data_IF_969700428380
#
_entry.id   IF_969700428380
#
_cell.length_a   1.000
_cell.length_b   1.000
_cell.length_c   1.000
_cell.angle_alpha   90.00
_cell.angle_beta   90.00
_cell.angle_gamma   90.00
#
_symmetry.space_group_name_H-M   'P 1'
#
loop_
_entity.id
_entity.type
_entity.pdbx_description
1 polymer ?
#
# COMPACT_ATOMS: atom_id res chain seq x y z
N UNK A 1 6.03 31.89 0.78
CA UNK A 1 6.45 31.35 0.95
C UNK A 1 4.73 30.10 0.09
N UNK A 2 5.21 29.57 -0.72
CA UNK A 2 4.47 28.80 -1.51
C UNK A 2 3.32 27.27 -1.45
N UNK A 3 2.37 27.98 -0.68
CA UNK A 3 1.22 26.94 -0.66
C UNK A 3 1.10 25.94 -1.38
N UNK A 4 2.07 24.72 -1.05
CA UNK A 4 1.60 23.80 -2.00
C UNK A 4 0.07 23.25 -1.91
N UNK A 5 -0.69 23.20 -2.55
CA UNK A 5 -1.99 22.78 -2.74
C UNK A 5 -1.75 20.65 -2.77
N UNK A 6 -2.41 19.89 -2.17
CA UNK A 6 -2.61 19.07 -2.13
C UNK A 6 -3.18 18.49 -3.21
N UNK A 7 -3.21 17.79 -4.32
CA UNK A 7 -4.19 17.47 -5.30
C UNK A 7 -5.09 16.14 -4.96
N UNK A 8 -5.89 16.29 -4.00
CA UNK A 8 -6.79 15.47 -3.43
C UNK A 8 -7.88 14.30 -3.92
N UNK A 9 -7.57 14.95 -5.92
CA UNK A 9 -8.00 13.91 -6.49
C UNK A 9 -7.42 13.19 -6.91
N UNK A 10 -5.97 13.33 -7.48
CA UNK A 10 -4.97 12.62 -7.41
C UNK A 10 -4.49 11.52 -6.52
N UNK A 11 -4.60 12.04 -5.38
CA UNK A 11 -4.22 11.21 -3.82
C UNK A 11 -5.33 10.34 -3.52
N UNK A 12 -6.85 10.37 -4.14
CA UNK A 12 -7.63 9.72 -3.65
C UNK A 12 -7.73 8.81 -4.91
N UNK A 13 -7.56 9.05 -5.55
CA UNK A 13 -6.96 8.14 -7.32
C UNK A 13 -5.97 6.98 -7.02
N UNK A 14 -4.74 7.67 -6.40
CA UNK A 14 -3.49 6.42 -6.50
C UNK A 14 -4.12 5.73 -5.35
N UNK A 15 -4.50 6.18 -3.88
CA UNK A 15 -4.81 5.85 -2.69
C UNK A 15 -6.02 4.53 -2.81
N UNK A 16 -6.85 4.58 -3.76
CA UNK A 16 -7.69 3.54 -4.56
C UNK A 16 -7.32 2.80 -5.31
N UNK A 17 -6.03 2.61 -6.18
CA UNK A 17 -5.17 2.00 -7.05
C UNK A 17 -4.90 1.23 -6.02
N UNK A 18 -3.99 1.47 -5.35
CA UNK A 18 -2.73 0.90 -4.06
C UNK A 18 -3.76 -0.02 -3.49
N UNK A 19 -5.11 0.48 -2.75
CA UNK A 19 -5.58 -0.45 -1.92
C UNK A 19 -5.65 -1.77 -2.18
N UNK A 20 -6.39 -2.26 -3.38
CA UNK A 20 -5.99 -3.50 -4.16
C UNK A 20 -4.93 -4.29 -3.91
N UNK A 21 -3.49 -3.56 -4.56
CA UNK A 21 -2.90 -3.94 -4.41
C UNK A 21 -1.81 -5.32 -3.65
N UNK A 22 -1.52 -4.62 -2.15
CA UNK A 22 -1.09 -5.59 -1.21
C UNK A 22 -1.64 -6.96 -1.17
N UNK A 23 -3.01 -7.37 -1.54
CA UNK A 23 -3.89 -8.59 -1.58
C UNK A 23 -3.66 -9.21 -2.57
N UNK A 24 -3.48 -8.35 -3.94
CA UNK A 24 -3.52 -8.96 -4.97
C UNK A 24 -1.90 -9.62 -5.21
N UNK A 25 -0.62 -9.13 -4.27
CA UNK A 25 0.94 -9.29 -4.39
C UNK A 25 0.72 -10.54 -3.30
N UNK A 26 0.17 -10.42 -2.45
CA UNK A 26 -0.30 -11.79 -1.22
C UNK A 26 -0.60 -12.62 -1.90
N UNK A 27 -1.58 -12.34 -3.22
CA UNK A 27 -2.26 -14.16 -3.95
C UNK A 27 -1.39 -14.14 -4.57
N UNK A 28 -0.67 -13.49 -5.64
CA UNK A 28 0.74 -14.19 -6.08
C UNK A 28 1.62 -14.83 -5.95
N UNK A 29 1.86 -14.19 -4.44
CA UNK A 29 3.16 -15.19 -3.75
C UNK A 29 2.63 -16.29 -3.13
N UNK A 30 1.27 -16.76 -2.70
CA UNK A 30 0.59 -18.07 -2.09
C UNK A 30 0.80 -18.48 -3.56
N UNK A 31 0.09 -18.32 -4.72
CA UNK A 31 0.31 -19.04 -6.09
C UNK A 31 1.43 -19.60 -6.52
N UNK A 32 2.93 -18.79 -6.28
CA UNK A 32 3.84 -18.97 -6.95
C UNK A 32 4.47 -19.80 -6.06
N UNK A 33 3.80 -19.97 -4.29
CA UNK A 33 4.40 -20.62 -3.36
C UNK A 33 3.77 -22.09 -4.15
N UNK A 34 2.73 -22.55 -3.87
CA UNK A 34 2.13 -23.57 -4.50
C UNK A 34 2.57 -23.86 -6.01
N UNK A 35 2.99 -23.42 -7.08
CA UNK A 35 3.02 -24.00 -8.60
C UNK A 35 4.57 -24.34 -7.90
N UNK A 36 5.62 -23.85 -7.55
CA UNK A 36 6.49 -24.24 -7.17
C UNK A 36 6.80 -26.04 -6.36
N UNK A 37 6.09 -25.62 -5.37
CA UNK A 37 5.57 -26.96 -4.56
C UNK A 37 5.47 -28.20 -5.78
N UNK A 38 4.59 -27.91 -6.63
CA UNK A 38 3.93 -28.79 -7.46
C UNK A 38 5.28 -29.32 -8.25
N UNK A 39 5.74 -27.98 -8.35
CA UNK A 39 6.96 -28.43 -9.55
C UNK A 39 8.00 -29.40 -8.69
N UNK A 40 8.55 -29.17 -7.83
CA UNK A 40 9.15 -29.81 -6.91
C UNK A 40 8.76 -31.17 -6.25
N UNK A 41 7.73 -31.69 -6.70
CA UNK A 41 6.72 -32.94 -6.58
C UNK A 41 6.95 -33.46 -8.03
N UNK A 42 7.45 -32.58 -8.83
CA UNK A 42 7.49 -33.49 -10.10
C UNK A 42 8.76 -33.68 -10.78
N UNK A 43 9.76 -33.34 -9.87
CA UNK A 43 11.51 -33.57 -10.15
C UNK A 43 11.68 -34.83 -9.10
N UNK A 44 12.50 -35.99 -10.51
CA UNK A 44 13.38 -36.87 -9.57
C UNK A 44 14.21 -36.52 -8.51
N UNK A 45 13.61 -37.84 -7.51
CA UNK A 45 14.59 -37.47 -6.35
C UNK A 45 16.17 -37.01 -6.26
N UNK A 46 16.64 -37.36 -6.72
CA UNK A 46 17.94 -37.68 -7.35
C UNK A 46 18.43 -36.19 -8.09
N UNK A 47 17.20 -35.25 -8.32
CA UNK A 47 17.94 -34.38 -9.09
C UNK A 47 18.16 -33.00 -7.83
N UNK A 48 18.58 -33.30 -6.82
CA UNK A 48 18.97 -32.47 -6.08
C UNK A 48 19.55 -31.00 -6.52
N UNK A 49 20.50 -31.01 -7.41
CA UNK A 49 20.54 -29.01 -7.70
C UNK A 49 19.51 -28.58 -8.38
N UNK A 50 18.12 -28.94 -8.72
CA UNK A 50 17.24 -28.67 -9.71
C UNK A 50 16.63 -28.49 -8.35
N UNK A 51 16.38 -29.24 -7.34
CA UNK A 51 15.12 -29.01 -6.42
C UNK A 51 15.86 -27.66 -5.22
N UNK A 52 17.23 -27.69 -5.31
CA UNK A 52 17.97 -26.25 -4.46
C UNK A 52 17.70 -25.05 -5.78
N UNK A 53 17.48 -25.37 -6.42
CA UNK A 53 17.22 -24.23 -7.58
C UNK A 53 15.90 -23.39 -7.19
N UNK A 54 14.88 -24.77 -7.18
CA UNK A 54 13.45 -24.32 -7.13
C UNK A 54 13.34 -23.78 -5.71
N UNK A 55 13.59 -23.82 -5.02
CA UNK A 55 13.57 -23.62 -3.70
C UNK A 55 13.97 -21.92 -3.14
N UNK A 56 15.22 -22.11 -3.73
CA UNK A 56 15.76 -20.29 -4.05
C UNK A 56 15.27 -19.50 -4.84
N UNK A 57 14.38 -19.88 -5.69
CA UNK A 57 13.69 -19.12 -6.92
C UNK A 57 12.19 -18.80 -6.24
N UNK A 58 11.42 -19.52 -5.09
CA UNK A 58 10.73 -19.67 -4.87
C UNK A 58 11.23 -18.54 -3.47
N UNK A 59 11.62 -18.69 -2.17
CA UNK A 59 12.21 -17.86 -1.57
C UNK A 59 12.51 -16.12 -1.94
N UNK A 60 13.08 -16.27 -2.82
CA UNK A 60 13.46 -14.79 -3.67
C UNK A 60 12.24 -14.01 -4.04
N UNK A 61 11.28 -14.56 -5.08
CA UNK A 61 10.37 -14.16 -5.35
C UNK A 61 8.79 -14.13 -4.50
N UNK A 62 8.54 -14.94 -3.75
CA UNK A 62 7.67 -14.81 -2.79
C UNK A 62 8.11 -13.75 -1.45
N UNK A 63 9.18 -14.05 -1.30
CA UNK A 63 10.03 -12.81 -0.58
C UNK A 63 9.79 -11.44 -0.86
N UNK A 64 9.92 -11.41 -2.72
CA UNK A 64 9.87 -9.82 -3.48
C UNK A 64 8.67 -9.74 -3.29
N UNK A 65 7.61 -10.07 -3.32
CA UNK A 65 5.65 -9.96 -3.64
C UNK A 65 5.30 -9.52 -2.14
N UNK A 66 5.93 -10.39 -1.09
CA UNK A 66 5.64 -9.96 0.39
C UNK A 66 6.03 -8.19 0.35
N UNK A 67 7.23 -8.03 0.21
CA UNK A 67 7.92 -7.46 0.56
C UNK A 67 7.32 -5.47 0.03
N UNK A 68 7.02 -6.30 -1.66
CA UNK A 68 6.01 -4.87 -2.02
C UNK A 68 4.64 -5.06 -1.83
N UNK A 69 4.26 -6.03 -1.21
CA UNK A 69 2.68 -5.99 -0.47
C UNK A 69 2.58 -4.96 0.65
N UNK A 70 4.04 -5.01 1.42
CA UNK A 70 4.05 -4.56 2.58
C UNK A 70 4.14 -2.85 2.57
N UNK A 71 5.34 -2.66 1.34
CA UNK A 71 5.45 -1.45 0.97
C UNK A 71 3.86 -0.57 0.44
N UNK A 72 3.30 -1.39 -0.51
CA UNK A 72 2.27 -0.95 -1.09
C UNK A 72 0.93 -0.59 0.56
N UNK A 73 1.03 -1.29 1.45
CA UNK A 73 0.29 -1.13 2.32
C UNK A 73 0.94 0.01 3.13
N UNK A 74 2.22 0.32 3.45
CA UNK A 74 2.75 1.31 4.14
C UNK A 74 2.43 2.49 3.42
N UNK A 75 2.14 2.65 2.72
CA UNK A 75 2.09 3.84 1.34
C UNK A 75 0.98 4.49 1.54
N UNK A 76 -0.10 3.41 1.38
CA UNK A 76 -1.57 3.43 1.52
C UNK A 76 -1.53 4.28 3.30
N UNK A 77 -1.11 4.06 4.13
CA UNK A 77 -1.20 4.57 5.07
C UNK A 77 -0.46 5.64 5.84
N UNK A 78 0.18 5.49 5.27
CA UNK A 78 1.30 6.81 4.80
C UNK A 78 0.17 8.45 4.36
N UNK A 79 -0.52 7.48 3.13
CA UNK A 79 -1.54 8.34 2.06
C UNK A 79 -3.05 8.78 3.05
N UNK A 80 -3.42 7.90 3.69
CA UNK A 80 -4.30 8.02 4.98
C UNK A 80 -4.10 9.03 5.88
N UNK A 81 -2.96 9.36 6.35
CA UNK A 81 -2.62 10.21 7.44
C UNK A 81 -2.41 11.37 6.92
N UNK A 82 -1.65 11.72 5.92
CA UNK A 82 -1.64 12.57 4.87
C UNK A 82 -3.19 13.69 4.78
N UNK A 83 -4.37 12.62 4.20
CA UNK A 83 -5.02 13.29 3.66
C UNK A 83 -6.20 13.27 5.24
N UNK A 84 -6.01 13.00 5.83
CA UNK A 84 -6.78 12.84 7.40
C UNK A 84 -6.01 14.13 8.38
N UNK A 85 -4.95 14.51 7.99
CA UNK A 85 -4.33 15.89 8.42
C UNK A 85 -4.81 16.89 7.99
N UNK A 86 -4.70 17.19 6.36
CA UNK A 86 -4.85 17.71 5.49
C UNK A 86 -6.85 18.72 6.20
N UNK A 87 -7.86 17.08 5.97
CA UNK A 87 -8.88 17.32 6.48
C UNK A 87 -9.50 17.99 7.92
N UNK A 88 -8.39 17.81 9.02
CA UNK A 88 -8.49 18.54 10.14
C UNK A 88 -8.03 19.69 10.24
N UNK A 89 -6.93 20.35 9.44
CA UNK A 89 -6.75 21.37 9.04
C UNK A 89 -7.66 22.07 8.29
N UNK A 90 -8.66 21.46 7.32
CA UNK A 90 -9.25 22.57 6.83
C UNK A 90 -10.67 22.55 7.45
N UNK A 91 -11.11 21.78 8.58
CA UNK A 91 -12.30 21.92 9.63
C UNK A 91 -11.61 22.77 10.09
N UNK A 92 -10.55 22.78 10.95
CA UNK A 92 -10.40 23.73 11.74
C UNK A 92 -10.29 25.02 11.38
N UNK A 93 -9.55 25.57 10.19
CA UNK A 93 -9.76 26.86 9.78
C UNK A 93 -11.18 27.01 9.76
N UNK A 94 -11.82 26.22 9.24
CA UNK A 94 -13.49 26.73 8.84
C UNK A 94 -14.42 27.07 9.99
N UNK A 95 -13.91 26.23 11.12
CA UNK A 95 -14.41 26.78 12.78
C UNK A 95 -13.96 28.05 13.04
N UNK A 96 -12.42 28.01 13.00
CA UNK A 96 -11.92 29.50 13.19
C UNK A 96 -12.66 30.48 12.67
N UNK A 97 -12.85 30.13 11.51
CA UNK A 97 -13.27 31.99 10.34
C UNK A 97 -15.12 31.76 11.02
N UNK A 98 -15.80 30.26 11.24
CA UNK A 98 -17.13 30.69 11.42
C UNK A 98 -17.12 31.49 13.15
N UNK A 99 -16.26 30.80 14.30
CA UNK A 99 -16.01 31.44 15.23
C UNK A 99 -15.66 33.28 14.87
N UNK A 100 -15.04 33.75 14.33
CA UNK A 100 -14.39 35.29 13.94
C UNK A 100 -15.75 35.56 13.23
N UNK A 101 -16.78 35.42 12.31
CA UNK A 101 -17.57 36.20 11.66
C UNK A 101 -18.76 35.95 12.93
N UNK A 102 -18.82 34.75 13.28
CA UNK A 102 -20.20 34.92 14.51
C UNK A 102 -19.60 36.00 15.43
N UNK A 103 -18.80 36.17 16.21
CA UNK A 103 -18.11 37.67 16.96
C UNK A 103 -18.30 38.84 16.21
N UNK A 104 -17.74 38.83 15.14
CA UNK A 104 -19.05 40.31 14.49
C UNK A 104 -20.16 40.74 14.11
N UNK A 105 -21.07 39.68 14.22
CA UNK A 105 -22.19 39.86 13.84
C UNK A 105 -23.44 40.05 15.37
N UNK A 106 -22.10 39.57 16.69
CA UNK A 106 -22.76 39.48 17.75
C UNK A 106 -22.26 41.16 18.56
N UNK A 107 -21.73 42.00 17.88
CA UNK A 107 -20.49 43.56 18.40
C UNK A 107 -21.70 44.70 17.58
#
# INVERSE_FOLDING_TARGET
>A
MARYRIDDVGVSQVRRSLATDPAMFRTCATSLSVTVSSAQGAVDADSDGLLRALERFRVVHVGSLHAVADAAAALVGDLDLVVDSDRETQLGVAMAFSAMIGLEVAG
#
